data_IF_062318914328
#
_entry.id   IF_062318914328
#
_cell.length_a   1.000
_cell.length_b   1.000
_cell.length_c   1.000
_cell.angle_alpha   90.00
_cell.angle_beta   90.00
_cell.angle_gamma   90.00
#
_symmetry.space_group_name_H-M   'P 1'
#
loop_
_entity.id
_entity.type
_entity.pdbx_description
1 polymer ?
#
# COMPACT_ATOMS: atom_id res chain seq x y z
N UNK A 1 54.93 46.34 16.79
CA UNK A 1 53.96 45.63 15.46
C UNK A 1 53.16 45.65 15.95
N UNK A 2 52.15 46.21 16.14
CA UNK A 2 50.73 45.92 16.62
C UNK A 2 49.91 45.05 15.56
N UNK A 3 49.47 44.36 15.72
CA UNK A 3 48.38 43.60 14.53
C UNK A 3 47.04 44.17 14.84
N UNK A 4 46.35 44.63 14.08
CA UNK A 4 44.94 44.82 14.74
C UNK A 4 44.65 43.72 14.09
N UNK A 5 43.31 43.02 14.92
CA UNK A 5 42.59 42.05 14.87
C UNK A 5 41.22 42.83 14.52
N UNK A 6 40.31 42.50 13.17
CA UNK A 6 39.56 42.99 12.50
C UNK A 6 38.35 42.32 14.03
N UNK A 7 37.85 43.28 14.20
CA UNK A 7 36.34 43.33 14.65
C UNK A 7 35.09 42.99 14.28
N UNK A 8 34.73 42.98 12.57
CA UNK A 8 34.08 42.61 11.81
C UNK A 8 33.45 41.31 11.77
N UNK A 9 34.40 39.97 12.34
CA UNK A 9 33.71 38.97 11.52
C UNK A 9 32.85 38.49 12.51
N UNK A 10 32.84 39.33 13.86
CA UNK A 10 31.73 38.66 14.78
C UNK A 10 30.31 39.01 14.91
N UNK A 11 30.43 39.94 14.31
CA UNK A 11 29.17 40.60 13.84
C UNK A 11 28.03 39.79 13.20
N UNK A 12 29.00 39.34 12.02
CA UNK A 12 27.85 38.18 10.77
C UNK A 12 27.61 37.22 11.54
N UNK A 13 27.91 36.66 12.23
CA UNK A 13 27.81 35.04 12.98
C UNK A 13 26.47 35.53 14.02
N UNK A 14 26.05 36.20 14.56
CA UNK A 14 24.94 36.02 15.55
C UNK A 14 23.59 37.14 14.70
N UNK A 15 23.48 37.74 13.32
CA UNK A 15 22.16 37.97 12.65
C UNK A 15 21.78 36.72 11.91
N UNK A 16 22.64 35.40 12.02
CA UNK A 16 22.24 34.07 11.14
C UNK A 16 21.15 33.49 12.18
N UNK A 17 21.04 33.98 13.52
CA UNK A 17 20.29 33.23 14.21
C UNK A 17 18.63 33.21 14.42
N UNK A 18 17.87 34.05 13.64
CA UNK A 18 17.00 35.19 13.40
C UNK A 18 16.14 34.20 12.35
N UNK A 19 16.61 34.05 11.26
CA UNK A 19 15.80 32.98 10.22
C UNK A 19 16.12 31.37 10.29
N UNK A 20 14.92 31.01 10.79
CA UNK A 20 14.94 29.83 11.03
C UNK A 20 14.45 28.85 9.08
N UNK A 21 15.51 29.85 8.24
CA UNK A 21 15.73 28.82 6.90
C UNK A 21 17.00 28.03 7.15
N UNK A 22 16.74 26.57 7.92
CA UNK A 22 18.03 25.67 7.85
C UNK A 22 18.52 25.28 6.38
N UNK A 23 19.46 25.69 5.59
CA UNK A 23 19.67 25.35 4.00
C UNK A 23 19.54 23.73 4.39
N UNK A 24 18.41 22.99 3.79
CA UNK A 24 18.52 21.74 3.72
C UNK A 24 20.09 21.88 2.41
N UNK A 25 20.83 21.23 2.82
CA UNK A 25 22.40 21.34 2.54
C UNK A 25 21.91 19.23 1.99
N UNK A 26 21.56 19.11 1.01
CA UNK A 26 22.07 17.56 0.47
C UNK A 26 23.23 17.32 0.67
N UNK A 27 24.09 16.77 1.61
CA UNK A 27 25.04 15.89 2.03
C UNK A 27 24.66 14.98 0.59
N UNK A 28 24.84 15.14 -0.14
CA UNK A 28 25.52 13.46 -0.92
C UNK A 28 26.13 12.84 -0.11
N UNK A 29 25.88 11.36 0.20
CA UNK A 29 26.88 10.86 0.59
C UNK A 29 28.42 10.64 -0.07
N UNK A 30 29.24 10.41 0.37
CA UNK A 30 30.64 10.34 0.04
C UNK A 30 30.87 9.15 -0.77
N UNK A 31 30.83 8.55 -2.24
CA UNK A 31 30.73 7.67 -2.51
C UNK A 31 29.92 7.13 -2.82
N UNK A 32 28.74 7.89 -2.85
CA UNK A 32 27.33 7.21 -3.56
C UNK A 32 27.04 7.86 -4.50
N UNK A 33 25.93 7.14 -5.21
CA UNK A 33 25.42 8.11 -7.32
C UNK A 33 23.98 8.02 -6.66
N UNK A 34 23.35 8.99 -7.16
CA UNK A 34 21.71 9.39 -6.72
C UNK A 34 21.26 9.01 -8.34
N UNK A 35 19.74 8.52 -8.35
CA UNK A 35 19.07 8.34 -9.11
C UNK A 35 17.51 8.89 -9.18
N UNK A 36 16.87 9.40 -9.83
CA UNK A 36 15.71 9.53 -9.02
C UNK A 36 14.81 9.13 -9.94
N UNK A 37 13.44 8.52 -9.39
CA UNK A 37 12.26 7.65 -9.66
C UNK A 37 11.51 8.47 -9.55
N UNK A 38 10.72 9.03 -10.79
CA UNK A 38 9.48 9.75 -10.31
C UNK A 38 8.28 8.88 -10.65
N UNK A 39 6.91 8.69 -9.41
CA UNK A 39 5.99 8.15 -9.41
C UNK A 39 5.19 8.90 -10.44
N UNK A 40 3.93 7.59 -10.37
CA UNK A 40 2.86 8.57 -11.30
C UNK A 40 1.88 9.49 -10.28
N UNK A 41 2.37 9.39 -9.36
CA UNK A 41 1.08 10.54 -7.86
C UNK A 41 2.52 11.85 -8.11
N UNK A 42 3.43 12.37 -9.22
CA UNK A 42 4.67 13.15 -9.34
C UNK A 42 5.36 13.31 -7.82
N UNK A 43 5.76 12.30 -6.98
CA UNK A 43 6.38 12.41 -5.97
C UNK A 43 8.08 11.69 -7.18
N UNK A 44 9.10 12.12 -6.77
CA UNK A 44 10.42 11.72 -7.01
C UNK A 44 11.51 11.40 -5.76
N UNK A 45 11.42 10.15 -5.90
CA UNK A 45 12.14 9.02 -4.70
C UNK A 45 13.55 9.40 -5.27
N UNK A 46 14.66 9.85 -4.39
CA UNK A 46 16.17 9.30 -4.34
C UNK A 46 16.52 8.27 -4.55
N UNK A 47 16.86 7.36 -5.08
CA UNK A 47 17.76 6.27 -4.77
C UNK A 47 19.17 6.02 -5.05
N UNK A 48 19.47 5.75 -4.18
CA UNK A 48 20.88 5.71 -3.80
C UNK A 48 21.91 4.28 -3.90
N UNK A 49 22.79 4.62 -5.18
CA UNK A 49 23.60 3.61 -5.38
C UNK A 49 25.26 3.76 -4.59
N UNK A 50 26.08 2.53 -4.47
CA UNK A 50 27.32 2.48 -4.09
C UNK A 50 28.13 2.88 -5.65
N UNK A 51 29.02 4.07 -5.57
CA UNK A 51 29.61 4.55 -7.15
C UNK A 51 30.20 3.29 -7.41
N UNK A 52 30.79 2.52 -6.59
CA UNK A 52 32.09 1.35 -6.92
C UNK A 52 31.23 -0.14 -7.64
N UNK A 53 30.01 -0.17 -7.14
CA UNK A 53 29.31 -1.33 -7.14
C UNK A 53 28.00 -0.68 -8.45
N UNK A 54 28.14 1.05 -8.99
CA UNK A 54 27.05 1.12 -9.82
C UNK A 54 26.99 0.75 -11.22
N UNK A 55 28.53 0.30 -11.61
CA UNK A 55 28.25 -0.41 -13.30
C UNK A 55 27.76 -1.39 -13.03
N UNK A 56 27.71 -2.63 -12.18
CA UNK A 56 26.96 -4.09 -12.17
C UNK A 56 25.84 -3.75 -11.42
N UNK A 57 25.23 -2.66 -10.97
CA UNK A 57 23.81 -2.35 -10.95
C UNK A 57 22.85 -3.00 -11.51
N UNK A 58 21.82 -4.11 -10.94
CA UNK A 58 20.94 -4.05 -12.24
C UNK A 58 19.49 -3.57 -12.28
N UNK A 59 18.44 -3.59 -13.02
CA UNK A 59 16.94 -3.30 -12.82
C UNK A 59 16.31 -4.12 -11.61
N UNK A 60 17.09 -4.97 -11.03
CA UNK A 60 16.15 -5.40 -10.24
C UNK A 60 17.11 -5.31 -8.32
N UNK A 61 18.01 -4.70 -8.67
CA UNK A 61 18.46 -4.21 -7.33
C UNK A 61 17.47 -2.53 -7.56
N UNK A 62 17.23 -1.95 -8.43
CA UNK A 62 16.52 -0.80 -8.31
C UNK A 62 15.31 -0.75 -8.04
N UNK A 63 14.76 -1.79 -8.74
CA UNK A 63 13.22 -2.29 -7.97
C UNK A 63 13.21 -2.52 -6.74
N UNK A 64 14.15 -3.26 -6.22
CA UNK A 64 14.33 -3.75 -4.60
C UNK A 64 14.33 -2.59 -3.45
N UNK A 65 14.94 -1.59 -4.81
CA UNK A 65 15.19 -0.20 -3.71
C UNK A 65 13.81 0.44 -3.37
N UNK A 66 13.02 0.75 -4.69
CA UNK A 66 12.16 1.22 -4.84
C UNK A 66 10.47 0.49 -3.82
N UNK A 67 10.48 -0.86 -4.14
CA UNK A 67 9.82 -1.70 -2.91
C UNK A 67 10.03 -1.22 -1.87
N UNK A 68 11.26 -1.44 -1.31
CA UNK A 68 11.54 -1.31 0.12
C UNK A 68 11.23 0.13 0.48
N UNK A 69 11.23 1.51 -0.17
CA UNK A 69 10.93 2.95 0.08
C UNK A 69 9.57 3.05 -0.04
N UNK A 70 8.96 2.66 -1.07
CA UNK A 70 7.45 2.95 -1.73
C UNK A 70 6.37 1.85 -1.28
N UNK A 71 6.76 0.46 -1.33
CA UNK A 71 5.54 -0.83 -0.60
C UNK A 71 5.79 -0.90 -2.29
N UNK A 72 5.60 -0.25 -3.24
CA UNK A 72 5.69 -1.35 -4.65
C UNK A 72 6.26 -2.48 -4.76
N UNK A 73 5.60 -3.74 -4.75
CA UNK A 73 6.23 -4.96 -5.36
C UNK A 73 6.79 -4.94 -6.78
N UNK A 74 7.63 -5.44 -6.93
CA UNK A 74 8.51 -5.89 -8.35
C UNK A 74 7.94 -6.27 -9.10
N UNK A 75 6.85 -7.44 -9.27
CA UNK A 75 6.31 -7.29 -10.43
C UNK A 75 5.16 -6.25 -10.89
N UNK A 76 5.37 -5.66 -9.81
CA UNK A 76 4.05 -4.60 -10.63
C UNK A 76 4.94 -3.43 -10.71
N UNK A 77 5.82 -3.14 -10.57
CA UNK A 77 6.51 -2.04 -11.23
C UNK A 77 7.09 -2.28 -12.77
N UNK A 78 6.67 -1.12 -13.79
CA UNK A 78 7.06 -1.19 -14.69
C UNK A 78 7.93 0.34 -15.34
N UNK A 79 9.52 0.14 -14.71
CA UNK A 79 10.09 1.37 -15.24
C UNK A 79 10.79 1.13 -16.57
N UNK A 80 10.45 3.15 -16.67
CA UNK A 80 10.90 3.31 -18.15
C UNK A 80 11.80 4.48 -17.96
N UNK A 81 12.88 4.50 -18.99
CA UNK A 81 14.10 5.46 -18.94
C UNK A 81 14.06 5.43 -20.40
N UNK A 82 13.84 6.85 -20.87
CA UNK A 82 14.49 8.09 -22.63
C UNK A 82 13.35 6.79 -23.47
N UNK A 83 11.92 6.46 -22.73
CA UNK A 83 10.70 5.74 -23.62
C UNK A 83 11.04 4.10 -23.31
N UNK A 84 12.23 3.45 -23.44
CA UNK A 84 12.67 2.08 -23.19
C UNK A 84 11.86 1.73 -21.96
N UNK A 85 11.20 0.62 -21.96
CA UNK A 85 11.16 -0.39 -20.83
C UNK A 85 12.35 -0.72 -20.07
N UNK A 86 12.68 -0.83 -18.95
CA UNK A 86 13.72 -1.18 -18.18
C UNK A 86 13.11 -2.88 -17.96
N UNK A 87 14.36 -4.08 -18.64
CA UNK A 87 13.66 -5.65 -18.52
C UNK A 87 14.69 -5.87 -17.20
N UNK A 88 14.44 -7.39 -16.47
CA UNK A 88 14.81 -7.64 -15.30
C UNK A 88 15.80 -8.26 -16.05
N UNK A 89 16.67 -8.57 -15.01
CA UNK A 89 18.24 -8.83 -14.86
C UNK A 89 19.13 -8.32 -15.64
N UNK A 90 19.02 -7.06 -16.31
CA UNK A 90 19.87 -6.06 -17.27
C UNK A 90 20.21 -5.33 -16.26
N UNK A 91 22.01 -4.76 -16.65
CA UNK A 91 22.37 -3.42 -15.90
C UNK A 91 21.83 -2.20 -16.11
N UNK A 92 21.29 -1.67 -15.37
CA UNK A 92 21.28 -0.32 -15.45
C UNK A 92 22.15 0.65 -16.93
N UNK A 93 23.35 0.67 -16.60
CA UNK A 93 24.39 0.98 -17.20
C UNK A 93 23.95 0.72 -19.28
N UNK A 94 23.31 -0.66 -19.02
CA UNK A 94 22.83 -0.77 -20.70
C UNK A 94 22.36 -0.25 -21.07
N UNK A 95 21.48 0.86 -20.87
CA UNK A 95 20.22 1.84 -20.57
C UNK A 95 20.80 2.86 -20.43
N UNK A 96 22.09 3.40 -20.86
CA UNK A 96 22.40 4.57 -20.59
C UNK A 96 22.39 5.10 -19.45
N UNK A 97 21.63 4.76 -18.26
CA UNK A 97 21.42 5.71 -17.11
C UNK A 97 22.96 5.53 -16.61
N UNK A 98 22.81 6.84 -15.59
CA UNK A 98 23.79 7.68 -15.07
C UNK A 98 23.53 8.37 -13.72
N UNK A 99 24.51 8.74 -13.15
CA UNK A 99 24.07 9.67 -12.29
C UNK A 99 23.21 10.59 -12.42
N UNK A 100 22.06 11.69 -11.98
CA UNK A 100 20.77 12.25 -11.84
C UNK A 100 19.59 11.60 -12.48
N UNK A 101 19.68 10.69 -13.31
CA UNK A 101 19.00 10.11 -14.49
C UNK A 101 17.68 10.47 -13.93
N UNK A 102 16.58 10.34 -14.27
CA UNK A 102 15.19 10.15 -13.72
C UNK A 102 14.77 9.26 -14.25
N UNK A 103 14.21 7.97 -13.71
CA UNK A 103 13.68 6.45 -14.12
C UNK A 103 11.88 7.07 -14.09
N UNK A 104 10.87 6.70 -15.05
CA UNK A 104 9.78 6.99 -14.55
C UNK A 104 8.85 5.37 -13.74
N UNK A 105 8.45 5.69 -13.11
CA UNK A 105 7.71 4.57 -12.11
C UNK A 105 6.68 4.79 -12.71
N UNK A 106 6.24 3.21 -13.49
CA UNK A 106 4.90 3.46 -13.53
C UNK A 106 4.25 2.02 -13.45
N UNK A 107 2.97 1.60 -12.61
CA UNK A 107 2.54 0.84 -12.51
C UNK A 107 2.27 0.10 -13.58
N UNK A 108 2.68 -1.39 -13.29
CA UNK A 108 1.69 -2.44 -14.27
C UNK A 108 0.51 -2.33 -13.54
N UNK A 109 -0.60 -1.87 -14.19
CA UNK A 109 -1.55 -2.22 -13.96
C UNK A 109 -1.49 -3.50 -14.87
N UNK A 110 -1.75 -4.98 -14.10
CA UNK A 110 -2.06 -5.89 -14.92
C UNK A 110 -3.70 -5.76 -15.82
N UNK A 111 -3.64 -5.41 -16.86
CA UNK A 111 -4.68 -6.08 -17.54
C UNK A 111 -4.85 -6.90 -17.70
N UNK A 112 -6.11 -7.29 -16.81
CA UNK A 112 -7.00 -8.44 -16.89
C UNK A 112 -6.28 -9.32 -16.39
N UNK A 113 -5.31 -9.53 -15.31
CA UNK A 113 -4.81 -10.18 -14.03
C UNK A 113 -4.35 -9.72 -12.65
N UNK A 114 -4.54 -8.69 -12.33
CA UNK A 114 -3.84 -8.23 -11.02
C UNK A 114 -5.30 -8.58 -9.94
N UNK A 115 -5.21 -9.04 -9.24
CA UNK A 115 -6.11 -10.04 -8.48
C UNK A 115 -5.88 -9.28 -7.15
N UNK A 116 -6.61 -9.26 -6.34
CA UNK A 116 -5.99 -9.08 -4.71
C UNK A 116 -6.51 -10.34 -3.88
N UNK A 117 -4.98 -10.54 -3.01
CA UNK A 117 -4.96 -11.32 -2.24
C UNK A 117 -5.66 -11.00 -1.13
N UNK A 118 -6.41 -11.90 -0.65
CA UNK A 118 -7.19 -11.87 1.05
C UNK A 118 -7.91 -13.57 1.42
N UNK A 119 -8.42 -13.00 2.39
CA UNK A 119 -8.98 -14.15 3.50
C UNK A 119 -10.19 -15.03 1.97
N UNK A 120 -9.98 -16.52 2.30
CA UNK A 120 -11.46 -17.16 1.43
C UNK A 120 -12.54 -16.77 2.49
N UNK A 121 -13.24 -16.24 1.50
CA UNK A 121 -14.81 -15.97 1.84
C UNK A 121 -15.88 -17.09 2.09
N UNK A 122 -15.55 -17.90 2.37
CA UNK A 122 -16.22 -19.56 2.73
C UNK A 122 -17.01 -19.19 3.88
N UNK A 123 -16.25 -18.72 4.84
CA UNK A 123 -16.58 -18.62 6.36
C UNK A 123 -16.70 -16.95 6.67
N UNK A 124 -17.93 -17.04 7.58
CA UNK A 124 -17.95 -15.85 8.00
C UNK A 124 -17.94 -16.10 9.31
N UNK A 125 -17.16 -14.97 10.28
CA UNK A 125 -17.28 -15.44 11.95
C UNK A 125 -18.13 -14.11 12.56
N UNK A 126 -18.65 -14.32 13.85
CA UNK A 126 -18.96 -12.95 14.44
C UNK A 126 -17.91 -12.88 15.58
N UNK A 127 -18.09 -11.62 15.63
CA UNK A 127 -16.50 -10.97 16.54
C UNK A 127 -17.63 -10.23 17.25
N UNK A 128 -18.44 -10.37 18.83
CA UNK A 128 -18.75 -9.38 19.46
C UNK A 128 -17.77 -7.86 20.03
N UNK A 129 -18.59 -6.92 19.88
CA UNK A 129 -17.97 -5.40 20.38
C UNK A 129 -17.33 -5.83 21.85
N UNK A 130 -16.67 -4.64 22.31
CA UNK A 130 -15.76 -4.56 23.70
C UNK A 130 -16.79 -3.00 23.98
N UNK A 131 -16.48 -3.32 25.44
CA UNK A 131 -16.97 -1.76 26.19
C UNK A 131 -15.32 -1.12 26.43
N UNK A 132 -14.28 -1.98 26.58
CA UNK A 132 -13.04 -1.43 26.39
C UNK A 132 -12.79 -0.53 25.73
N UNK A 133 -12.30 1.10 26.13
CA UNK A 133 -11.89 2.32 25.00
C UNK A 133 -10.87 1.93 24.21
N UNK A 134 -11.09 1.73 23.22
CA UNK A 134 -10.13 1.49 22.22
C UNK A 134 -9.67 2.66 21.27
N UNK A 135 -8.45 2.66 20.67
CA UNK A 135 -8.23 3.77 19.83
C UNK A 135 -8.92 3.73 18.89
N UNK A 136 -9.12 5.00 18.05
CA UNK A 136 -10.45 5.01 16.99
C UNK A 136 -9.77 4.38 15.59
N UNK A 137 -9.15 3.90 15.34
CA UNK A 137 -8.16 2.91 14.19
C UNK A 137 -8.45 1.39 14.58
N UNK A 138 -9.14 1.55 15.68
CA UNK A 138 -9.69 0.28 16.28
C UNK A 138 -11.33 -0.16 16.20
N UNK A 139 -11.99 0.75 15.95
CA UNK A 139 -13.19 1.39 15.40
C UNK A 139 -13.92 0.22 14.00
N UNK A 140 -15.29 0.12 13.78
CA UNK A 140 -15.70 -0.46 13.10
C UNK A 140 -16.77 0.14 13.09
N UNK A 141 -17.49 0.11 11.44
CA UNK A 141 -19.02 1.02 10.94
C UNK A 141 -19.99 -0.08 10.82
N UNK A 142 -21.40 0.16 10.75
CA UNK A 142 -22.47 0.10 9.84
C UNK A 142 -21.81 -0.08 8.49
N UNK A 143 -21.96 -1.06 7.67
CA UNK A 143 -21.42 -1.53 6.47
C UNK A 143 -20.12 -2.14 6.59
N UNK A 144 -19.44 -1.68 5.17
CA UNK A 144 -17.99 -2.74 5.26
C UNK A 144 -17.36 -1.59 6.34
N UNK A 145 -15.94 -2.72 6.30
CA UNK A 145 -14.65 -2.05 7.41
C UNK A 145 -13.60 -3.31 6.93
N UNK A 146 -12.87 -2.71 6.37
CA UNK A 146 -11.21 -3.59 6.20
C UNK A 146 -10.66 -3.56 6.85
N UNK A 147 -10.37 -4.91 7.06
CA UNK A 147 -9.09 -5.40 8.44
C UNK A 147 -7.37 -4.88 7.65
N UNK A 148 -6.97 -4.17 8.24
CA UNK A 148 -5.57 -3.78 7.22
C UNK A 148 -4.11 -4.30 8.28
N UNK A 149 -3.36 -5.24 8.07
CA UNK A 149 -1.94 -5.37 8.66
C UNK A 149 -0.86 -4.23 7.93
N UNK A 150 -0.69 -3.58 9.43
CA UNK A 150 0.73 -2.75 8.44
C UNK A 150 1.94 -3.57 8.82
N UNK A 151 2.83 -2.62 8.01
CA UNK A 151 4.32 -3.53 7.54
C UNK A 151 5.45 -2.67 8.87
N UNK A 152 4.89 -1.67 9.16
CA UNK A 152 5.49 -0.59 9.77
C UNK A 152 6.03 -1.17 11.05
N UNK A 153 6.90 -1.45 11.27
CA UNK A 153 7.64 -1.94 13.46
C UNK A 153 7.20 -0.51 14.12
N UNK A 154 6.91 0.50 13.76
CA UNK A 154 6.64 1.72 14.69
C UNK A 154 5.36 2.03 14.78
N UNK A 155 4.36 1.35 14.33
CA UNK A 155 3.08 1.62 13.87
C UNK A 155 2.43 1.45 15.42
N UNK A 156 1.73 2.20 16.12
CA UNK A 156 1.05 2.53 17.23
C UNK A 156 -0.26 0.88 17.12
N UNK A 157 -0.47 0.61 16.14
CA UNK A 157 -1.16 -0.54 15.85
C UNK A 157 -0.22 -2.53 16.04
N UNK A 158 0.96 -1.64 16.60
CA UNK A 158 1.81 -3.04 17.13
C UNK A 158 1.53 -3.60 18.13
N UNK A 159 0.84 -3.18 19.20
CA UNK A 159 0.62 -3.80 20.72
C UNK A 159 -1.02 -4.86 20.28
N UNK A 160 -1.86 -4.14 18.94
CA UNK A 160 -3.22 -5.42 18.76
C UNK A 160 -2.12 -6.08 16.95
N UNK A 161 -1.02 -6.27 16.99
CA UNK A 161 -0.36 -7.24 16.23
C UNK A 161 -0.13 -7.04 15.00
N UNK A 162 -0.14 -5.56 14.97
CA UNK A 162 -0.05 -4.44 13.55
C UNK A 162 -1.28 -4.60 12.55
N UNK A 163 -2.44 -4.47 13.33
CA UNK A 163 -3.97 -4.51 12.62
C UNK A 163 -4.61 -3.60 13.04
N UNK A 164 -4.97 -2.26 12.08
CA UNK A 164 -5.97 -1.60 11.88
C UNK A 164 -7.48 -1.72 11.35
N UNK A 165 -8.25 -0.70 11.45
CA UNK A 165 -9.28 -0.99 10.82
C UNK A 165 -9.80 0.36 9.91
N UNK A 166 -10.52 0.56 8.80
CA UNK A 166 -10.76 0.91 7.67
C UNK A 166 -12.31 0.83 7.54
N UNK A 167 -12.90 2.00 8.17
CA UNK A 167 -14.24 2.22 7.69
C UNK A 167 -14.65 2.62 6.28
N UNK A 168 -15.58 1.60 5.79
CA UNK A 168 -16.34 2.06 4.25
C UNK A 168 -17.68 2.65 4.57
N UNK A 169 -18.19 2.45 5.54
CA UNK A 169 -19.79 2.52 5.55
C UNK A 169 -20.41 1.59 4.56
N UNK A 170 -21.88 2.60 4.05
CA UNK A 170 -22.69 1.74 3.21
C UNK A 170 -21.81 2.26 1.64
N UNK A 171 -22.07 1.44 0.91
CA UNK A 171 -21.66 1.86 -0.62
C UNK A 171 -21.53 0.87 -1.58
N UNK A 172 -21.19 1.09 -2.58
CA UNK A 172 -20.35 0.29 -3.74
C UNK A 172 -19.06 0.23 -3.93
N UNK A 173 -18.10 -0.95 -3.88
CA UNK A 173 -16.31 -0.94 -3.38
C UNK A 173 -16.24 -2.09 -4.71
N UNK A 174 -14.93 -1.22 -4.92
CA UNK A 174 -14.30 -1.96 -6.00
C UNK A 174 -13.13 -2.59 -4.64
N UNK A 175 -12.71 -3.98 -4.15
CA UNK A 175 -12.06 -4.45 -3.31
C UNK A 175 -10.63 -4.54 -3.67
N UNK A 176 -10.26 -4.74 -5.54
CA UNK A 176 -9.16 -4.89 -5.88
C UNK A 176 -8.46 -3.28 -6.46
N UNK A 177 -9.29 -2.22 -6.17
CA UNK A 177 -9.29 -0.94 -6.48
C UNK A 177 -8.94 -0.06 -5.28
N UNK A 178 -9.66 -1.05 -3.72
CA UNK A 178 -9.44 -0.21 -2.55
C UNK A 178 -7.99 -0.67 -1.98
N UNK A 179 -7.92 -1.75 -2.58
CA UNK A 179 -6.44 -2.45 -2.08
C UNK A 179 -5.47 -1.33 -2.37
N UNK A 180 -4.97 -0.81 -3.24
CA UNK A 180 -4.32 0.28 -4.06
C UNK A 180 -4.11 1.43 -3.53
N UNK A 181 -5.16 2.06 -2.94
CA UNK A 181 -5.47 3.11 -1.88
C UNK A 181 -5.26 3.08 -0.56
N UNK A 182 -4.68 1.70 -0.43
CA UNK A 182 -5.20 1.33 1.45
C UNK A 182 -3.57 2.45 2.27
N UNK A 183 -4.15 3.11 3.31
CA UNK A 183 -3.31 3.36 4.27
C UNK A 183 -3.27 2.76 5.88
N UNK A 184 -2.82 2.90 6.05
CA UNK A 184 -2.43 2.79 7.87
C UNK A 184 -3.39 3.44 8.64
N UNK A 185 -4.46 3.72 8.91
CA UNK A 185 -5.27 4.21 10.15
C UNK A 185 -4.64 4.92 11.10
N UNK A 186 -3.85 3.59 11.86
CA UNK A 186 -3.01 4.05 12.92
C UNK A 186 -1.50 4.84 12.85
N UNK A 187 -1.01 4.69 11.51
CA UNK A 187 0.36 5.43 11.57
C UNK A 187 0.24 6.21 10.43
N UNK A 188 -0.65 5.93 9.26
CA UNK A 188 -0.82 6.95 8.12
C UNK A 188 0.08 6.23 6.97
N UNK A 189 0.70 5.46 7.31
CA UNK A 189 2.01 4.23 6.35
C UNK A 189 1.27 3.65 4.61
N UNK A 190 1.75 3.76 4.07
CA UNK A 190 1.40 3.19 2.91
C UNK A 190 1.44 1.34 2.54
N UNK A 191 2.40 1.34 3.41
CA UNK A 191 3.38 -0.70 3.83
C UNK A 191 2.42 -0.89 4.20
N UNK A 192 1.44 -1.50 3.74
CA UNK A 192 -0.07 -2.17 4.49
C UNK A 192 -0.39 -2.91 3.47
N UNK A 193 -1.31 -4.28 4.14
CA UNK A 193 -1.88 -5.39 2.93
C UNK A 193 -3.25 -5.45 3.66
N UNK A 194 -4.34 -5.66 2.80
CA UNK A 194 -5.65 -6.28 3.32
C UNK A 194 -5.47 -7.54 3.94
N UNK A 195 -6.09 -7.40 5.05
CA UNK A 195 -6.08 -9.16 5.78
C UNK A 195 -7.14 -9.82 5.58
N UNK A 196 -8.38 -8.77 5.84
CA UNK A 196 -9.68 -9.53 5.60
C UNK A 196 -10.71 -8.25 5.46
N UNK A 197 -11.55 -8.56 5.74
CA UNK A 197 -12.70 -6.93 5.62
C UNK A 197 -14.35 -8.13 6.30
N UNK A 198 -14.88 -7.35 6.66
CA UNK A 198 -16.37 -7.66 7.58
C UNK A 198 -17.02 -6.47 7.59
N UNK A 199 -18.51 -6.79 7.64
CA UNK A 199 -19.64 -6.39 8.04
C UNK A 199 -20.46 -5.63 9.39
N UNK A 200 -20.76 -5.36 10.34
CA UNK A 200 -22.03 -4.93 10.48
C UNK A 200 -22.96 -4.06 10.23
N UNK A 201 -24.34 -4.16 10.87
CA UNK A 201 -25.74 -3.74 10.61
C UNK A 201 -26.16 -3.04 9.12
N UNK A 202 -25.81 -4.62 8.44
CA UNK A 202 -26.31 -3.86 7.04
C UNK A 202 -26.52 -5.05 6.13
N UNK A 203 -27.29 -4.85 5.04
CA UNK A 203 -27.47 -5.97 3.82
C UNK A 203 -26.22 -5.93 3.02
N UNK A 204 -25.86 -6.48 3.01
CA UNK A 204 -24.39 -6.68 1.56
C UNK A 204 -24.33 -7.99 0.52
N UNK A 205 -24.37 -7.71 -0.48
CA UNK A 205 -23.78 -8.24 -1.52
C UNK A 205 -22.29 -8.54 -2.17
N UNK A 206 -21.79 -9.66 -2.10
CA UNK A 206 -20.46 -9.67 -2.75
C UNK A 206 -20.41 -10.25 -3.99
N UNK A 207 -19.57 -10.01 -5.12
CA UNK A 207 -19.55 -10.54 -6.34
C UNK A 207 -17.78 -10.82 -6.27
N UNK A 208 -17.67 -11.85 -6.96
CA UNK A 208 -16.67 -12.20 -7.01
C UNK A 208 -15.59 -13.03 -8.23
N UNK A 209 -14.40 -13.27 -8.47
CA UNK A 209 -14.22 -13.88 -9.20
C UNK A 209 -12.69 -14.76 -8.63
N UNK A 210 -12.85 -16.00 -8.36
CA UNK A 210 -11.65 -16.80 -7.35
C UNK A 210 -10.84 -17.13 -9.10
N UNK A 211 -9.61 -17.45 -8.68
CA UNK A 211 -8.66 -17.99 -9.76
C UNK A 211 -8.00 -19.26 -9.16
N UNK A 212 -8.35 -20.06 -9.89
CA UNK A 212 -8.24 -21.78 -9.14
C UNK A 212 -7.09 -22.32 -10.23
N UNK A 213 -5.92 -23.18 -9.60
CA UNK A 213 -5.08 -23.62 -10.63
C UNK A 213 -5.51 -25.11 -10.86
N UNK A 214 -5.85 -25.65 -11.83
CA UNK A 214 -5.50 -27.32 -11.90
C UNK A 214 -4.38 -27.71 -11.56
N UNK A 215 -4.62 -29.11 -11.77
CA UNK A 215 -3.48 -29.83 -11.81
C UNK A 215 -2.24 -30.17 -13.04
N UNK A 216 -3.11 -29.41 -13.90
CA UNK A 216 -2.10 -29.54 -15.00
C UNK A 216 -1.29 -27.98 -15.32
N UNK A 217 -1.37 -27.11 -14.12
CA UNK A 217 -1.14 -25.99 -14.37
C UNK A 217 -2.30 -24.46 -14.89
N UNK A 218 -3.26 -24.85 -15.26
CA UNK A 218 -4.11 -24.29 -16.31
C UNK A 218 -5.04 -23.12 -15.16
N UNK A 219 -5.01 -22.12 -15.06
CA UNK A 219 -5.71 -21.07 -14.42
C UNK A 219 -7.24 -21.26 -15.22
N UNK A 220 -7.86 -21.56 -13.83
CA UNK A 220 -9.66 -21.14 -14.14
C UNK A 220 -10.31 -20.26 -13.02
N UNK A 221 -11.08 -19.32 -14.07
CA UNK A 221 -11.90 -18.15 -13.13
C UNK A 221 -13.40 -18.75 -12.80
N UNK A 222 -13.48 -19.04 -12.00
CA UNK A 222 -15.36 -19.40 -11.06
C UNK A 222 -15.93 -17.59 -10.77
N UNK A 223 -16.96 -17.63 -11.07
CA UNK A 223 -17.58 -16.38 -10.40
C UNK A 223 -18.61 -16.73 -9.75
N UNK A 224 -18.77 -16.01 -8.59
CA UNK A 224 -19.76 -15.95 -7.01
C UNK A 224 -20.63 -14.81 -7.32
N UNK A 225 -21.65 -14.90 -6.83
CA UNK A 225 -22.47 -14.07 -5.60
C UNK A 225 -22.98 -14.73 -4.00
N UNK A 226 -22.71 -13.76 -3.60
CA UNK A 226 -23.13 -14.37 -2.17
C UNK A 226 -23.57 -12.50 -1.80
N UNK A 227 -24.70 -13.12 -1.37
CA UNK A 227 -25.88 -11.87 0.15
C UNK A 227 -26.46 -12.63 0.74
N UNK A 228 -26.44 -11.52 1.81
CA UNK A 228 -26.66 -11.93 3.21
C UNK A 228 -27.34 -10.40 3.73
N UNK A 229 -27.50 -10.50 5.38
CA UNK A 229 -27.78 -9.33 6.25
C UNK A 229 -27.09 -9.68 7.36
N UNK A 230 -26.71 -8.91 8.06
CA UNK A 230 -25.90 -9.05 9.44
C UNK A 230 -26.48 -8.08 10.19
N UNK A 231 -26.82 -8.24 11.39
CA UNK A 231 -27.37 -7.47 12.54
C UNK A 231 -26.28 -5.77 13.18
N UNK A 232 -26.33 -5.17 13.34
CA UNK A 232 -25.61 -4.02 14.05
C UNK A 232 -25.34 -4.56 15.38
N UNK A 233 -25.15 -5.47 16.23
CA UNK A 233 -24.75 -5.85 17.52
C UNK A 233 -23.46 -6.45 17.49
N UNK A 234 -23.02 -7.05 16.77
CA UNK A 234 -21.37 -7.45 16.13
C UNK A 234 -21.16 -7.16 14.78
N UNK A 235 -19.75 -7.34 14.94
CA UNK A 235 -18.81 -7.09 13.63
C UNK A 235 -18.55 -9.08 12.89
N UNK A 236 -18.73 -8.90 12.10
CA UNK A 236 -18.90 -10.02 11.08
C UNK A 236 -17.95 -10.10 9.86
N UNK A 237 -16.66 -10.70 9.71
CA UNK A 237 -15.52 -10.54 9.13
C UNK A 237 -15.08 -12.40 8.56
N UNK A 238 -14.87 -12.13 7.47
CA UNK A 238 -14.11 -13.63 6.73
C UNK A 238 -13.06 -14.02 7.68
N UNK A 239 -12.82 -15.24 8.14
CA UNK A 239 -11.67 -15.49 8.70
C UNK A 239 -10.59 -15.90 8.14
N UNK A 240 -9.43 -15.07 8.53
CA UNK A 240 -7.92 -16.01 7.48
C UNK A 240 -7.35 -16.84 8.03
N UNK A 241 -7.67 -17.69 8.84
CA UNK A 241 -7.34 -19.27 9.15
C UNK A 241 -7.42 -20.51 9.10
N UNK A 242 -8.13 -20.69 9.01
CA UNK A 242 -8.86 -22.00 7.97
C UNK A 242 -8.57 -22.38 6.86
N UNK A 243 -8.46 -21.56 5.10
CA UNK A 243 -8.36 -22.22 4.07
C UNK A 243 -7.12 -21.30 3.48
N UNK A 244 -6.51 -20.76 4.07
CA UNK A 244 -5.25 -19.79 3.56
C UNK A 244 -5.92 -18.58 2.89
N UNK A 245 -5.31 -17.87 2.10
CA UNK A 245 -5.42 -17.04 1.23
C UNK A 245 -5.59 -17.66 -0.07
N UNK A 246 -6.77 -16.30 -0.89
CA UNK A 246 -7.16 -16.78 -1.84
C UNK A 246 -7.32 -15.77 -2.73
N UNK A 247 -7.09 -15.64 -3.98
CA UNK A 247 -6.43 -14.73 -5.02
C UNK A 247 -7.59 -14.03 -6.03
N UNK A 248 -8.22 -13.05 -5.91
CA UNK A 248 -9.25 -12.47 -7.12
C UNK A 248 -8.81 -11.64 -7.95
N UNK A 249 -9.30 -12.00 -8.85
CA UNK A 249 -9.38 -11.45 -10.26
C UNK A 249 -10.31 -9.99 -10.45
N UNK A 250 -11.62 -10.19 -9.57
CA UNK A 250 -12.88 -9.33 -9.23
C UNK A 250 -13.07 -9.64 -7.79
N UNK A 251 -13.48 -8.39 -7.27
CA UNK A 251 -14.00 -8.34 -5.98
C UNK A 251 -14.62 -7.48 -5.70
N UNK A 252 -16.43 -7.45 -5.92
CA UNK A 252 -17.26 -5.77 -5.54
C UNK A 252 -17.89 -6.05 -4.30
N UNK A 253 -17.90 -5.57 -3.44
CA UNK A 253 -18.73 -5.44 -2.16
C UNK A 253 -19.78 -3.97 -2.34
N UNK A 254 -21.07 -4.31 -1.97
CA UNK A 254 -22.40 -3.61 -2.17
C UNK A 254 -23.04 -3.86 -1.14
N UNK A 255 -23.00 -2.40 0.35
CA UNK A 255 -23.43 -2.79 1.28
C UNK A 255 -24.68 -1.52 1.09
N UNK A 256 -25.82 -1.68 1.53
CA UNK A 256 -27.07 -1.03 2.19
C UNK A 256 -27.69 -0.78 3.19
N UNK A 257 -27.95 0.23 3.70
CA UNK A 257 -28.27 0.24 5.22
C UNK A 257 -29.44 -0.91 5.25
N UNK A 258 -30.42 -1.83 5.95
CA UNK A 258 -31.67 -2.70 6.13
C UNK A 258 -32.55 -1.82 6.41
N UNK A 259 -32.87 -1.15 6.51
CA UNK A 259 -34.19 -0.05 6.04
C UNK A 259 -34.32 -0.35 4.50
N UNK A 260 -33.12 0.04 3.41
CA UNK A 260 -33.37 0.51 2.20
C UNK A 260 -32.51 -0.71 1.75
N UNK A 261 -32.78 -1.85 2.08
CA UNK A 261 -32.19 -2.69 1.68
C UNK A 261 -33.09 -3.46 0.27
N UNK A 262 -32.80 -3.47 -0.74
CA UNK A 262 -33.27 -4.23 -2.26
C UNK A 262 -34.23 -5.44 -1.53
N UNK A 263 -35.41 -5.64 -2.08
CA UNK A 263 -36.55 -6.63 -1.07
C UNK A 263 -34.96 -8.50 -2.36
N UNK A 264 -35.00 -8.96 -1.09
CA UNK A 264 -34.42 -9.86 -1.50
C UNK A 264 -35.70 -11.01 -2.32
N UNK A 265 -35.78 -11.41 -3.40
CA UNK A 265 -36.73 -11.88 -3.75
C UNK A 265 -36.00 -13.65 -3.36
N UNK A 266 -36.70 -14.22 -2.32
CA UNK A 266 -36.32 -15.62 -1.90
C UNK A 266 -36.37 -16.28 -3.15
N UNK A 267 -35.72 -16.69 -4.12
CA UNK A 267 -35.44 -17.83 -4.82
C UNK A 267 -34.89 -18.74 -4.17
N UNK A 268 -35.54 -19.94 -3.67
CA UNK A 268 -35.10 -20.78 -3.51
C UNK A 268 -34.24 -22.14 -4.18
#
# INVERSE_FOLDING_TARGET
MNTLIDTNVENIINDATQLSIKPKINYLPEGKMELFVKTMTGKTLSIWFDIVEFPKATVDQLKTAIDSREGVPKDQQRLIFAGKQLEDGKLLSSYGITEQCTIHLVMRLRGGGGGIITTDMSNLEKHSFTNKPLPSWRSVCDGLTIEIKCQNWFCDSGEYGFRSYKMLNMGKFDMVKENHELLCPACGGNKVQMSTFGFSGCFYKITYVSVEVDANGVEKQNKHTRKASVDGSNFYKFNDSEKGEAKYTKLIVKTWDMSTAPLVSNNY
#
